data_IF_439680366574
#
_entry.id   IF_439680366574
#
_cell.length_a   1.000
_cell.length_b   1.000
_cell.length_c   1.000
_cell.angle_alpha   90.00
_cell.angle_beta   90.00
_cell.angle_gamma   90.00
#
_symmetry.space_group_name_H-M   'P 1'
#
loop_
_entity.id
_entity.type
_entity.pdbx_description
1 polymer ?
#
# COMPACT_ATOMS: atom_id res chain seq x y z
N UNK A 1 -38.67 -35.03 -18.43
CA UNK A 1 -37.59 -33.91 -18.34
C UNK A 1 -37.42 -32.74 -18.98
N UNK A 2 -36.44 -31.93 -17.85
CA UNK A 2 -36.29 -30.53 -18.19
C UNK A 2 -35.06 -30.65 -17.01
N UNK A 3 -34.10 -30.72 -17.17
CA UNK A 3 -32.81 -30.20 -16.45
C UNK A 3 -32.95 -29.21 -15.96
N UNK A 4 -33.25 -28.24 -14.65
CA UNK A 4 -32.60 -27.06 -14.47
C UNK A 4 -31.09 -26.75 -14.57
N UNK A 5 -30.62 -26.03 -15.13
CA UNK A 5 -29.29 -25.67 -15.30
C UNK A 5 -29.26 -24.30 -14.59
N UNK A 6 -28.93 -24.54 -13.12
CA UNK A 6 -28.26 -23.73 -12.17
C UNK A 6 -26.68 -22.90 -13.11
N UNK A 7 -26.41 -22.50 -13.95
CA UNK A 7 -25.28 -21.51 -13.44
C UNK A 7 -24.94 -20.58 -12.57
N UNK A 8 -24.31 -21.75 -11.81
CA UNK A 8 -23.49 -20.90 -10.48
C UNK A 8 -22.30 -19.75 -11.25
N UNK A 9 -22.89 -18.49 -10.57
CA UNK A 9 -21.99 -17.56 -11.30
C UNK A 9 -20.52 -17.75 -10.33
N UNK A 10 -19.56 -17.77 -11.06
CA UNK A 10 -18.12 -17.47 -11.27
C UNK A 10 -17.41 -15.57 -10.39
N UNK A 11 -18.08 -15.86 -8.73
CA UNK A 11 -17.83 -14.54 -8.19
C UNK A 11 -15.83 -14.70 -8.22
N UNK A 12 -15.68 -14.04 -9.16
CA UNK A 12 -14.54 -14.06 -9.06
C UNK A 12 -13.65 -13.71 -7.34
N UNK A 13 -13.00 -14.40 -7.20
CA UNK A 13 -11.97 -13.97 -6.24
C UNK A 13 -11.36 -12.47 -6.39
N UNK A 14 -12.38 -11.80 -5.74
CA UNK A 14 -11.37 -10.39 -6.05
C UNK A 14 -10.36 -10.36 -4.79
N UNK A 15 -9.02 -10.30 -5.00
CA UNK A 15 -7.73 -10.66 -3.97
C UNK A 15 -7.90 -9.33 -3.01
N UNK A 16 -8.69 -9.67 -1.89
CA UNK A 16 -8.32 -8.93 -0.80
C UNK A 16 -7.05 -7.56 -0.50
N UNK A 17 -6.29 -7.52 -1.21
CA UNK A 17 -5.00 -6.97 -1.23
C UNK A 17 -4.87 -6.61 0.71
N UNK A 18 -4.42 -7.21 0.92
CA UNK A 18 -4.04 -6.85 2.50
C UNK A 18 -3.45 -5.58 2.28
N UNK A 19 -3.81 -4.19 3.53
CA UNK A 19 -3.62 -3.10 3.79
C UNK A 19 -2.40 -2.74 4.06
N UNK A 20 -1.37 -2.13 2.55
CA UNK A 20 -0.41 -1.62 2.76
C UNK A 20 0.01 -0.95 4.18
N UNK A 21 1.37 -1.76 4.16
CA UNK A 21 2.00 -1.19 5.42
C UNK A 21 2.21 0.12 5.44
N UNK A 22 3.59 0.46 4.45
CA UNK A 22 4.20 1.33 4.45
C UNK A 22 3.63 1.87 3.15
N UNK A 23 4.66 3.29 2.77
CA UNK A 23 4.52 3.71 1.49
C UNK A 23 5.78 4.91 1.12
N UNK A 24 6.36 4.56 0.10
CA UNK A 24 6.98 5.63 -0.52
C UNK A 24 6.89 6.63 -1.19
N UNK A 25 7.05 7.68 -1.07
CA UNK A 25 6.31 9.14 -1.96
C UNK A 25 7.64 9.65 -2.78
N UNK A 26 7.14 9.96 -4.00
CA UNK A 26 8.47 10.79 -4.81
C UNK A 26 7.69 11.50 -5.68
N UNK A 27 8.29 12.47 -6.07
CA UNK A 27 8.09 13.68 -6.88
C UNK A 27 7.61 12.48 -8.84
N UNK A 28 6.78 12.81 -9.24
CA UNK A 28 6.83 12.39 -10.76
C UNK A 28 6.43 13.57 -11.63
N UNK A 29 7.04 13.52 -12.85
CA UNK A 29 6.50 13.96 -14.08
C UNK A 29 6.61 13.23 -15.16
N UNK A 30 5.25 12.59 -15.85
CA UNK A 30 5.13 12.48 -16.97
C UNK A 30 4.99 13.28 -18.18
N UNK A 31 5.85 12.85 -19.20
CA UNK A 31 5.78 13.81 -20.80
C UNK A 31 4.90 13.24 -21.47
N UNK A 32 4.34 11.90 -20.97
CA UNK A 32 3.32 11.28 -21.87
C UNK A 32 1.90 12.10 -21.84
N UNK A 33 0.66 12.49 -21.92
CA UNK A 33 -0.37 12.92 -21.46
C UNK A 33 -0.89 11.42 -21.70
N UNK A 34 -1.65 11.57 -20.28
CA UNK A 34 -2.22 10.45 -20.10
C UNK A 34 -3.07 11.18 -18.55
N UNK A 35 -4.38 10.37 -18.30
CA UNK A 35 -5.34 10.80 -17.33
C UNK A 35 -5.32 10.00 -16.50
N UNK A 36 -4.74 9.82 -15.37
CA UNK A 36 -4.69 9.05 -14.19
C UNK A 36 -5.93 9.27 -13.04
N UNK A 37 -6.13 8.11 -12.19
CA UNK A 37 -7.52 8.41 -10.89
C UNK A 37 -6.49 9.08 -9.58
N UNK A 38 -6.59 9.53 -9.03
CA UNK A 38 -5.69 9.44 -7.74
C UNK A 38 -7.22 8.65 -6.23
N UNK A 39 -5.71 7.88 -6.04
CA UNK A 39 -6.67 6.60 -5.07
C UNK A 39 -6.46 7.46 -4.04
N UNK A 40 -6.85 8.51 -3.71
CA UNK A 40 -6.98 9.75 -2.75
C UNK A 40 -7.96 10.20 -2.42
N UNK A 41 -8.56 10.81 -3.38
CA UNK A 41 -9.45 11.81 -3.46
C UNK A 41 -10.74 11.24 -4.99
N UNK A 42 -9.97 10.18 -5.80
CA UNK A 42 -10.65 9.64 -6.51
C UNK A 42 -11.15 10.60 -7.95
N UNK A 43 -10.59 11.57 -8.06
CA UNK A 43 -10.38 12.93 -9.14
C UNK A 43 -9.60 12.21 -10.45
N UNK A 44 -9.81 12.95 -11.49
CA UNK A 44 -8.72 13.13 -12.69
C UNK A 44 -7.62 13.73 -11.97
N UNK A 45 -6.44 13.34 -12.60
CA UNK A 45 -5.05 13.60 -12.42
C UNK A 45 -4.33 13.58 -13.88
N UNK A 46 -4.45 14.84 -14.68
CA UNK A 46 -3.54 14.72 -15.97
C UNK A 46 -1.77 14.79 -15.73
N UNK A 47 -1.20 13.67 -16.14
CA UNK A 47 -0.45 13.33 -16.36
C UNK A 47 0.87 14.41 -15.90
N UNK A 48 0.74 15.54 -16.84
CA UNK A 48 1.41 17.20 -17.21
C UNK A 48 1.30 17.67 -16.11
N UNK A 49 0.90 17.65 -15.26
CA UNK A 49 0.69 18.30 -14.14
C UNK A 49 1.66 17.77 -12.85
N UNK A 50 2.28 18.60 -12.09
CA UNK A 50 3.41 18.15 -10.62
C UNK A 50 2.43 16.66 -10.14
N UNK A 51 2.67 16.15 -9.86
CA UNK A 51 2.19 14.94 -8.86
C UNK A 51 3.03 14.16 -8.09
N UNK A 52 3.00 13.10 -7.94
CA UNK A 52 2.79 11.90 -6.85
C UNK A 52 3.04 10.82 -7.19
N UNK A 53 4.20 10.38 -7.47
CA UNK A 53 3.97 8.79 -7.35
C UNK A 53 4.50 7.58 -6.03
N UNK A 54 3.08 7.09 -5.66
CA UNK A 54 3.25 6.37 -4.24
C UNK A 54 3.42 4.69 -4.43
N UNK A 55 4.28 4.43 -3.87
CA UNK A 55 4.68 2.99 -4.14
C UNK A 55 4.25 2.46 -2.52
N UNK A 56 3.34 0.96 -2.44
CA UNK A 56 2.75 0.90 -1.67
C UNK A 56 4.10 -0.42 -1.47
N UNK A 57 4.59 -0.71 -0.08
CA UNK A 57 5.59 -1.55 -0.11
C UNK A 57 6.86 -1.74 -0.21
N UNK A 58 7.40 -0.85 -0.99
CA UNK A 58 8.34 -0.62 -2.28
C UNK A 58 8.24 -1.42 -3.35
N UNK A 59 6.91 -1.67 -3.74
CA UNK A 59 6.72 -2.82 -5.06
C UNK A 59 6.37 -1.78 -6.23
N UNK A 60 7.10 -1.67 -7.02
CA UNK A 60 7.31 -0.49 -8.17
C UNK A 60 6.15 -0.88 -9.31
N UNK A 61 5.51 -2.34 -8.94
CA UNK A 61 4.48 -2.88 -9.81
C UNK A 61 2.76 -2.04 -9.56
N UNK A 62 2.79 -1.76 -8.11
CA UNK A 62 1.60 -1.49 -7.39
C UNK A 62 1.92 0.03 -6.98
N UNK A 63 2.74 0.69 -8.59
CA UNK A 63 2.70 2.60 -8.13
C UNK A 63 1.77 2.95 -8.27
N UNK A 64 1.00 3.85 -7.77
CA UNK A 64 -0.11 4.90 -7.83
C UNK A 64 0.12 6.31 -7.99
N UNK A 65 -0.65 6.98 -9.05
CA UNK A 65 -0.26 8.42 -9.45
C UNK A 65 -1.32 9.19 -8.40
N UNK A 66 -0.66 9.92 -7.43
CA UNK A 66 -1.85 10.80 -7.08
C UNK A 66 -1.34 12.51 -6.99
N UNK A 67 -2.65 13.16 -6.23
CA UNK A 67 -1.61 14.61 -6.21
C UNK A 67 -0.96 14.89 -5.14
N UNK A 68 0.05 16.11 -5.89
CA UNK A 68 0.93 16.20 -4.49
C UNK A 68 0.03 16.98 -3.30
N UNK A 69 -1.54 17.70 -3.05
CA UNK A 69 -1.74 18.05 -1.85
C UNK A 69 -2.66 16.31 -1.56
N UNK A 70 -2.92 15.60 -1.88
CA UNK A 70 -3.58 14.60 -1.30
C UNK A 70 -2.73 13.80 -0.72
N UNK A 71 -1.52 13.41 -1.26
CA UNK A 71 -0.20 13.43 -0.35
C UNK A 71 -0.06 14.15 0.63
N UNK A 72 0.38 14.98 0.86
CA UNK A 72 0.77 15.93 1.87
C UNK A 72 -0.41 15.71 2.55
N UNK A 73 -1.96 15.58 2.62
CA UNK A 73 -2.71 15.74 3.78
C UNK A 73 -2.55 14.26 3.83
N UNK A 74 -2.75 13.52 3.15
CA UNK A 74 -2.73 12.20 3.90
C UNK A 74 -1.60 11.27 4.76
N UNK A 75 -0.46 12.12 4.60
CA UNK A 75 0.74 11.80 5.35
C UNK A 75 0.71 12.96 6.20
N UNK A 76 -0.11 14.08 6.90
CA UNK A 76 -0.11 14.79 8.00
C UNK A 76 -1.33 14.01 8.38
N UNK A 77 -2.60 13.33 8.03
CA UNK A 77 -3.49 12.41 8.66
C UNK A 77 -2.79 10.85 9.37
N UNK A 78 -1.68 10.73 8.97
CA UNK A 78 -0.74 9.33 9.32
C UNK A 78 -1.05 8.33 8.35
N UNK A 79 -2.24 8.55 7.31
CA UNK A 79 -2.48 7.80 6.73
C UNK A 79 -1.53 7.14 5.51
N UNK A 80 -0.40 7.17 5.48
CA UNK A 80 0.88 7.05 4.64
C UNK A 80 2.12 7.14 5.46
N UNK A 81 2.59 6.33 6.08
CA UNK A 81 3.52 6.25 6.89
C UNK A 81 4.86 5.58 6.43
N UNK A 82 5.85 5.91 6.31
CA UNK A 82 6.92 5.94 5.70
C UNK A 82 7.54 4.46 6.06
N UNK A 83 8.48 3.58 5.05
CA UNK A 83 9.59 2.61 6.06
C UNK A 83 9.61 2.76 7.31
N UNK A 84 10.39 3.90 7.45
CA UNK A 84 10.93 3.92 8.56
C UNK A 84 10.29 4.51 9.74
N UNK A 85 8.57 4.98 9.80
CA UNK A 85 7.79 5.30 10.52
C UNK A 85 7.11 3.78 10.75
N UNK A 86 6.55 3.19 9.93
CA UNK A 86 6.01 1.71 9.90
C UNK A 86 7.37 0.90 10.93
N UNK A 87 8.48 0.60 10.47
CA UNK A 87 9.52 0.38 11.25
C UNK A 87 9.96 0.76 12.93
N UNK A 88 9.50 1.47 13.65
CA UNK A 88 9.47 2.20 14.79
C UNK A 88 8.25 1.82 15.45
N UNK A 89 7.18 1.52 14.81
CA UNK A 89 6.09 1.10 15.33
C UNK A 89 6.13 -0.53 15.69
N UNK A 90 7.32 -1.44 14.81
CA UNK A 90 7.29 -2.72 15.36
C UNK A 90 7.94 -3.29 16.59
N UNK A 91 7.53 -4.09 16.89
CA UNK A 91 8.00 -4.62 18.59
C UNK A 91 9.80 -4.65 18.42
N UNK A 92 10.59 -4.19 19.02
CA UNK A 92 11.96 -4.83 18.78
C UNK A 92 11.89 -5.80 19.43
N UNK A 93 13.07 -6.51 18.44
CA UNK A 93 13.08 -8.19 18.81
C UNK A 93 13.59 -7.80 20.15
N UNK A 94 13.58 -9.89 20.94
CA UNK A 94 14.44 -9.51 21.97
C UNK A 94 15.61 -9.80 22.14
N UNK A 95 16.31 -8.86 22.96
CA UNK A 95 18.03 -9.35 23.29
C UNK A 95 18.34 -10.45 23.47
N UNK A 96 19.32 -10.44 22.94
CA UNK A 96 20.28 -11.74 22.50
C UNK A 96 20.24 -12.36 23.80
N UNK A 97 20.52 -11.83 25.04
CA UNK A 97 20.04 -12.23 26.36
C UNK A 97 19.12 -12.78 27.15
N UNK A 98 17.97 -12.08 26.66
CA UNK A 98 16.44 -12.61 26.97
C UNK A 98 16.62 -13.77 26.36
N UNK A 99 17.02 -14.10 25.10
CA UNK A 99 16.54 -15.23 23.93
C UNK A 99 17.83 -16.46 24.96
N UNK A 100 19.10 -16.12 24.90
CA UNK A 100 19.69 -17.05 25.46
C UNK A 100 19.20 -17.35 27.44
N UNK A 101 18.67 -16.74 28.49
CA UNK A 101 18.07 -16.90 29.20
C UNK A 101 16.38 -17.80 28.94
N UNK A 102 16.29 -17.45 27.79
CA UNK A 102 14.80 -18.63 27.52
C UNK A 102 15.49 -19.76 27.44
N UNK A 103 16.31 -20.02 26.97
CA UNK A 103 16.93 -21.43 26.31
C UNK A 103 17.68 -21.79 27.52
N UNK A 104 17.90 -21.60 28.60
CA UNK A 104 18.56 -22.24 29.52
C UNK A 104 17.26 -22.71 30.45
N UNK A 105 15.86 -22.05 30.44
CA UNK A 105 14.85 -22.07 31.28
C UNK A 105 13.59 -23.21 30.90
N UNK A 106 14.02 -23.94 29.59
CA UNK A 106 13.47 -25.12 28.88
C UNK A 106 14.33 -26.04 29.05
N UNK A 107 13.70 -26.98 29.80
CA UNK A 107 14.15 -28.38 30.75
C UNK A 107 14.28 -29.53 28.91
#
# INVERSE_FOLDING_TARGET
MAKSNTRAGILGHVPHKQPERWFEARRAQNRKPATYRCPLCGDHLPALSEHMLIVPEGDPSRRRHAHTACVVAARRAGRLPTRAEWLRTQPRPPSRWRRAIAWLREP
#
